data_IF_491922515177
#
_entry.id   IF_491922515177
#
_cell.length_a   1.000
_cell.length_b   1.000
_cell.length_c   1.000
_cell.angle_alpha   90.00
_cell.angle_beta   90.00
_cell.angle_gamma   90.00
#
_symmetry.space_group_name_H-M   'P 1'
#
loop_
_entity.id
_entity.type
_entity.pdbx_description
1 polymer ?
#
# COMPACT_ATOMS: atom_id res chain seq x y z
N UNK A 1 -9.18 -32.97 5.95
CA UNK A 1 -8.82 -32.54 4.87
C UNK A 1 -9.62 -31.37 4.09
N UNK A 2 -8.84 -30.56 4.43
CA UNK A 2 -9.41 -29.12 3.98
C UNK A 2 -8.37 -28.74 2.79
N UNK A 3 -8.35 -29.37 1.43
CA UNK A 3 -8.03 -29.08 0.18
C UNK A 3 -8.74 -27.95 -0.22
N UNK A 4 -8.34 -26.90 -0.36
CA UNK A 4 -8.93 -26.10 -1.34
C UNK A 4 -8.41 -24.39 -1.57
N UNK A 5 -7.11 -24.50 -2.03
CA UNK A 5 -6.68 -23.14 -2.05
C UNK A 5 -7.84 -22.76 -3.55
N UNK A 6 -9.19 -22.23 -2.93
CA UNK A 6 -9.94 -21.57 -3.71
C UNK A 6 -9.37 -19.79 -4.32
N UNK A 7 -8.65 -19.84 -5.48
CA UNK A 7 -8.25 -18.98 -5.92
C UNK A 7 -9.51 -18.02 -6.14
N UNK A 8 -8.93 -16.91 -5.78
CA UNK A 8 -10.17 -15.46 -5.36
C UNK A 8 -10.05 -15.05 -6.81
N UNK A 9 -11.32 -15.37 -7.11
CA UNK A 9 -11.66 -14.72 -8.65
C UNK A 9 -11.37 -13.53 -9.28
N UNK A 10 -11.32 -12.29 -7.61
CA UNK A 10 -11.52 -11.08 -8.22
C UNK A 10 -9.97 -10.37 -7.92
N UNK A 11 -10.44 -9.20 -8.94
CA UNK A 11 -9.02 -8.36 -9.28
C UNK A 11 -8.79 -7.88 -8.23
N UNK A 12 -7.42 -7.76 -7.92
CA UNK A 12 -7.46 -6.89 -6.40
C UNK A 12 -6.28 -5.85 -7.02
N UNK A 13 -6.04 -4.56 -6.54
CA UNK A 13 -5.37 -3.23 -6.69
C UNK A 13 -4.72 -3.11 -5.47
N UNK A 14 -3.70 -3.34 -5.22
CA UNK A 14 -2.80 -2.83 -4.30
C UNK A 14 -2.41 -1.06 -4.73
N UNK A 15 -2.53 -0.09 -3.21
CA UNK A 15 -2.26 1.53 -3.62
C UNK A 15 -1.54 1.58 -2.52
N UNK A 16 -1.06 1.96 -3.11
CA UNK A 16 0.77 2.08 -2.16
C UNK A 16 0.86 3.85 -1.75
N UNK A 17 0.69 4.23 -0.77
CA UNK A 17 0.38 5.81 -0.67
C UNK A 17 1.97 6.32 -0.06
N UNK A 18 2.51 6.92 -1.10
CA UNK A 18 4.01 7.35 -0.78
C UNK A 18 4.36 9.01 -1.01
N UNK A 19 3.15 9.76 -0.41
CA UNK A 19 3.20 11.45 -1.00
C UNK A 19 3.02 11.95 0.13
N UNK A 20 3.36 11.24 1.47
CA UNK A 20 3.09 12.08 2.57
C UNK A 20 4.42 12.91 2.77
N UNK A 21 4.56 14.45 3.09
CA UNK A 21 5.30 14.92 3.33
C UNK A 21 6.37 14.87 4.91
N UNK A 22 5.70 13.96 5.37
CA UNK A 22 6.50 13.97 7.14
C UNK A 22 6.30 15.05 7.98
N UNK A 23 5.62 15.94 7.88
CA UNK A 23 5.35 17.21 8.49
C UNK A 23 5.65 17.41 9.81
N UNK A 24 5.73 16.02 10.56
CA UNK A 24 5.62 16.33 11.72
C UNK A 24 6.80 15.95 12.20
N UNK A 25 7.87 15.35 11.35
CA UNK A 25 8.74 14.98 12.13
C UNK A 25 9.98 16.00 11.97
N UNK A 26 9.98 17.49 11.18
CA UNK A 26 10.80 18.21 10.80
C UNK A 26 12.10 17.71 10.18
N UNK A 27 11.95 16.47 9.21
CA UNK A 27 12.94 16.29 8.37
C UNK A 27 13.15 16.53 7.38
N UNK A 28 14.53 16.33 7.00
CA UNK A 28 14.70 16.99 5.15
C UNK A 28 14.39 15.88 4.14
N UNK A 29 14.04 14.61 4.53
CA UNK A 29 13.68 13.74 3.38
C UNK A 29 11.99 12.80 4.42
N UNK A 30 11.47 12.78 3.19
CA UNK A 30 10.37 12.22 3.67
C UNK A 30 10.01 10.56 4.28
N UNK A 31 9.62 10.39 5.23
CA UNK A 31 9.75 9.22 6.24
C UNK A 31 9.88 7.80 5.45
N UNK A 32 8.76 7.75 3.71
CA UNK A 32 9.27 6.22 2.53
C UNK A 32 10.07 6.70 2.05
N UNK A 33 11.30 7.18 2.02
CA UNK A 33 12.30 7.08 1.56
C UNK A 33 13.89 7.27 2.58
N UNK A 34 13.24 7.35 4.01
CA UNK A 34 14.50 6.74 5.03
C UNK A 34 15.50 5.36 4.41
N UNK A 35 16.16 5.14 4.71
CA UNK A 35 16.72 3.64 4.27
C UNK A 35 16.42 2.41 5.61
N UNK A 36 16.12 1.48 5.00
CA UNK A 36 16.62 0.39 6.19
C UNK A 36 17.01 -0.65 5.59
N UNK A 37 17.93 -1.44 6.18
CA UNK A 37 18.48 -2.70 5.62
C UNK A 37 19.22 -2.13 4.27
N UNK A 38 19.40 -0.93 4.01
CA UNK A 38 20.00 -0.50 2.81
C UNK A 38 19.29 -0.41 1.45
N UNK A 39 17.86 -0.19 1.74
CA UNK A 39 17.06 0.16 0.71
C UNK A 39 15.60 1.22 1.41
N UNK A 40 15.07 1.51 0.54
CA UNK A 40 13.95 2.98 0.45
C UNK A 40 12.69 2.05 1.63
N UNK A 41 12.01 2.42 2.56
CA UNK A 41 11.22 1.79 3.56
C UNK A 41 9.83 1.60 2.54
N UNK A 42 9.74 2.24 1.58
CA UNK A 42 8.14 2.25 0.75
C UNK A 42 8.65 0.83 0.31
N UNK A 43 9.87 0.71 -0.17
CA UNK A 43 10.02 -0.62 -0.58
C UNK A 43 10.14 -2.16 -0.30
N UNK A 44 9.84 -1.81 1.23
CA UNK A 44 9.59 -3.19 1.72
C UNK A 44 8.04 -3.34 1.78
N UNK A 45 7.08 -2.52 1.84
CA UNK A 45 5.24 -3.19 1.28
C UNK A 45 5.20 -2.98 -0.26
N UNK A 46 6.01 -2.44 -0.69
CA UNK A 46 6.07 -2.90 -2.77
C UNK A 46 6.37 -3.85 -2.86
N UNK A 47 7.45 -4.61 -2.31
CA UNK A 47 8.11 -6.26 -2.60
C UNK A 47 6.95 -6.92 -1.69
N UNK A 48 6.38 -7.07 -0.90
CA UNK A 48 5.75 -7.61 -0.45
C UNK A 48 4.53 -7.72 -1.33
N UNK A 49 3.51 -6.62 -1.74
CA UNK A 49 2.76 -6.80 -2.75
C UNK A 49 2.67 -7.18 -4.29
N UNK A 50 4.33 -7.00 -4.53
CA UNK A 50 4.77 -7.52 -6.06
C UNK A 50 4.72 -9.02 -5.97
N UNK A 51 5.23 -9.61 -4.86
CA UNK A 51 5.66 -10.92 -4.65
C UNK A 51 4.59 -11.68 -4.58
N UNK A 52 2.69 -10.99 -3.83
CA UNK A 52 1.66 -11.67 -3.55
C UNK A 52 0.82 -12.15 -4.67
N UNK A 53 0.25 -13.35 -4.91
CA UNK A 53 -0.10 -14.00 -5.66
C UNK A 53 -1.45 -13.36 -6.00
N UNK A 54 -1.88 -12.71 -4.88
CA UNK A 54 -3.70 -12.35 -5.17
C UNK A 54 -3.62 -10.92 -5.75
N UNK A 55 -2.69 -10.00 -5.92
CA UNK A 55 -2.30 -8.75 -6.22
C UNK A 55 -2.22 -8.64 -7.22
N UNK A 56 -2.72 -8.10 -8.44
CA UNK A 56 -2.93 -8.00 -10.02
C UNK A 56 -1.91 -7.04 -10.44
N UNK A 57 -2.20 -5.65 -9.76
CA UNK A 57 -1.90 -4.46 -10.09
C UNK A 57 -1.45 -3.47 -8.88
N UNK A 58 -0.63 -2.86 -8.98
CA UNK A 58 0.13 -1.74 -8.23
C UNK A 58 0.18 -0.63 -8.64
N UNK A 59 -0.39 0.64 -7.89
CA UNK A 59 -0.47 2.17 -8.31
C UNK A 59 -0.02 2.60 -6.89
N UNK A 60 1.62 3.57 -7.25
CA UNK A 60 2.16 4.34 -6.52
C UNK A 60 1.62 5.74 -6.27
N UNK A 61 1.43 6.28 -5.01
CA UNK A 61 1.10 7.65 -4.78
C UNK A 61 2.24 8.31 -3.87
N UNK A 62 2.77 9.49 -5.04
CA UNK A 62 4.24 9.50 -4.56
C UNK A 62 4.14 11.29 -4.66
N UNK A 63 5.02 12.00 -4.15
CA UNK A 63 5.23 13.99 -4.88
C UNK A 63 5.25 13.76 -5.92
N UNK A 64 5.15 14.59 -6.85
CA UNK A 64 5.72 14.91 -8.24
C UNK A 64 7.05 14.77 -8.61
N UNK A 65 7.82 15.72 -7.54
CA UNK A 65 9.17 15.18 -7.70
C UNK A 65 10.08 13.89 -7.57
N UNK A 66 9.03 13.09 -6.99
CA UNK A 66 9.73 11.74 -6.53
C UNK A 66 9.53 10.33 -7.59
N UNK A 67 8.35 10.88 -8.24
CA UNK A 67 7.96 10.42 -9.73
C UNK A 67 8.50 9.35 -10.52
N UNK A 68 9.85 10.58 -10.99
CA UNK A 68 10.93 9.86 -11.82
C UNK A 68 12.23 8.94 -11.10
N UNK A 69 11.82 9.10 -10.14
CA UNK A 69 13.29 8.52 -9.09
C UNK A 69 12.34 7.26 -8.78
N UNK A 70 10.78 7.06 -8.32
CA UNK A 70 10.40 5.87 -8.11
C UNK A 70 9.91 4.64 -9.28
N UNK A 71 9.79 5.40 -10.48
CA UNK A 71 9.94 5.03 -11.42
C UNK A 71 11.01 4.32 -11.86
N UNK A 72 12.51 4.85 -12.50
CA UNK A 72 13.57 4.52 -12.45
C UNK A 72 14.20 3.29 -11.12
N UNK A 73 13.73 3.53 -9.76
CA UNK A 73 13.60 2.54 -8.77
C UNK A 73 13.34 0.79 -9.13
N UNK A 74 11.71 1.21 -9.73
CA UNK A 74 11.04 -0.11 -10.11
C UNK A 74 11.36 -0.36 -11.60
N UNK A 75 11.95 0.38 -12.38
CA UNK A 75 12.76 -0.37 -13.36
C UNK A 75 13.81 -1.26 -13.35
N UNK A 76 14.50 -0.47 -12.48
CA UNK A 76 15.97 -1.18 -12.21
C UNK A 76 15.70 -2.32 -11.21
N UNK A 77 14.29 -2.86 -10.25
CA UNK A 77 13.65 -3.60 -9.40
C UNK A 77 13.10 -4.34 -10.42
N UNK A 78 12.75 -4.64 -12.18
CA UNK A 78 11.84 -5.27 -12.46
C UNK A 78 10.19 -5.62 -12.12
N UNK A 79 10.10 -4.39 -11.59
CA UNK A 79 8.60 -4.30 -10.70
C UNK A 79 7.44 -3.66 -11.71
N UNK A 80 7.97 -3.51 -12.67
CA UNK A 80 7.01 -2.73 -13.60
C UNK A 80 5.75 -3.71 -14.07
N UNK A 81 6.37 -5.16 -14.00
CA UNK A 81 4.75 -5.87 -14.56
C UNK A 81 3.54 -5.88 -13.95
N UNK A 82 4.06 -5.18 -12.50
CA UNK A 82 2.53 -5.12 -11.88
C UNK A 82 2.06 -3.83 -11.30
N UNK A 83 3.37 -3.02 -11.51
CA UNK A 83 3.35 -1.33 -11.05
C UNK A 83 2.63 -0.76 -12.49
N UNK A 84 1.69 -0.55 -12.67
CA UNK A 84 0.70 0.05 -13.46
C UNK A 84 1.09 1.47 -13.74
N UNK A 85 0.84 2.09 -12.68
CA UNK A 85 0.83 3.59 -12.03
C UNK A 85 1.44 4.43 -11.28
N UNK A 86 2.18 5.08 -11.40
CA UNK A 86 3.13 6.12 -10.52
C UNK A 86 2.38 7.25 -10.56
N UNK A 87 1.53 8.01 -10.01
CA UNK A 87 0.63 9.19 -9.91
C UNK A 87 1.11 10.32 -8.77
N UNK A 88 0.75 11.34 -9.25
CA UNK A 88 1.21 12.72 -8.27
C UNK A 88 -0.24 12.36 -7.35
N UNK A 89 0.21 12.20 -5.89
CA UNK A 89 -0.31 13.21 -4.44
C UNK A 89 -1.53 14.08 -4.98
N UNK A 90 -2.58 14.14 -4.00
CA UNK A 90 -2.96 15.57 -3.95
C UNK A 90 -2.67 16.13 -2.31
N UNK A 91 -3.44 17.30 -1.59
CA UNK A 91 -2.75 17.93 -0.96
C UNK A 91 -3.06 17.58 0.71
N UNK A 92 -3.69 15.85 0.60
CA UNK A 92 -3.85 15.51 1.70
C UNK A 92 -4.46 13.91 0.97
N UNK A 93 -4.41 13.55 2.23
CA UNK A 93 -4.32 11.57 2.19
C UNK A 93 -5.09 11.64 0.98
N UNK A 94 -6.39 11.58 1.82
CA UNK A 94 -7.64 11.23 0.74
C UNK A 94 -7.64 11.63 -0.55
N UNK A 95 -7.25 12.92 -0.72
CA UNK A 95 -7.14 12.93 -2.74
C UNK A 95 -5.90 12.42 -2.94
N UNK A 96 -4.90 12.07 -2.13
CA UNK A 96 -4.15 10.87 -2.89
C UNK A 96 -4.54 9.83 -3.34
N UNK A 97 -4.78 8.82 -2.14
CA UNK A 97 -5.62 8.28 -2.84
C UNK A 97 -6.45 7.95 -3.69
N UNK A 98 -7.80 9.02 -4.18
CA UNK A 98 -8.36 9.18 -4.78
C UNK A 98 -7.50 8.95 -6.42
N UNK A 99 -7.01 10.34 -6.47
CA UNK A 99 -6.03 10.49 -7.30
C UNK A 99 -5.42 8.88 -7.80
N UNK A 100 -5.34 7.82 -7.34
CA UNK A 100 -4.66 6.26 -7.51
C UNK A 100 -6.30 6.00 -7.91
N UNK A 101 -7.62 6.19 -7.49
CA UNK A 101 -8.63 5.01 -7.42
C UNK A 101 -9.16 5.79 -8.95
N UNK A 102 -9.14 7.07 -9.19
CA UNK A 102 -9.48 7.55 -11.10
C UNK A 102 -8.67 7.01 -12.23
N UNK A 103 -6.99 6.00 -11.80
CA UNK A 103 -6.61 5.50 -12.44
C UNK A 103 -6.90 3.70 -12.48
N UNK A 104 -7.65 3.38 -11.69
CA UNK A 104 -8.23 1.71 -11.96
C UNK A 104 -9.59 1.97 -12.74
N UNK A 105 -8.70 0.81 -13.87
CA UNK A 105 -10.04 0.74 -15.13
C UNK A 105 -11.16 -0.04 -14.60
N UNK A 106 -10.80 -1.19 -14.01
CA UNK A 106 -11.51 -2.12 -13.04
C UNK A 106 -10.33 -2.70 -11.70
N UNK A 107 -11.28 -3.16 -10.87
CA UNK A 107 -10.85 -4.14 -9.83
C UNK A 107 -12.68 -4.16 -8.95
N UNK A 108 -12.11 -5.64 -8.28
CA UNK A 108 -13.22 -6.13 -6.90
C UNK A 108 -12.73 -5.34 -5.79
N UNK A 109 -11.60 -5.12 -5.91
CA UNK A 109 -10.94 -4.98 -4.11
C UNK A 109 -9.99 -4.34 -4.53
N UNK A 110 -9.56 -3.25 -3.23
CA UNK A 110 -8.74 -2.11 -3.37
C UNK A 110 -8.13 -2.75 -1.79
N UNK A 111 -6.64 -2.43 -1.51
CA UNK A 111 -6.11 -2.55 -0.98
C UNK A 111 -5.27 -1.16 -0.85
N UNK A 112 -5.49 -0.50 0.40
CA UNK A 112 -4.41 0.75 0.43
C UNK A 112 -3.29 0.58 1.39
N UNK A 113 -2.01 1.01 1.70
CA UNK A 113 -1.25 0.81 2.26
C UNK A 113 -0.20 2.02 2.51
N UNK A 114 -0.14 2.37 3.69
CA UNK A 114 0.79 3.65 3.84
C UNK A 114 2.51 3.19 3.60
N UNK A 115 3.22 4.22 2.96
CA UNK A 115 4.53 3.20 2.64
C UNK A 115 4.97 3.38 3.64
N UNK A 116 5.10 4.68 4.49
CA UNK A 116 6.00 4.97 5.97
C UNK A 116 5.58 3.26 6.89
N UNK A 117 4.60 2.68 6.64
CA UNK A 117 4.22 1.26 7.50
C UNK A 117 4.96 0.07 6.80
N UNK A 118 6.30 -0.29 6.80
CA UNK A 118 7.22 -1.00 6.24
C UNK A 118 6.77 -2.84 7.03
N UNK A 119 6.11 -2.79 7.92
CA UNK A 119 5.97 -4.41 8.07
C UNK A 119 4.71 -5.04 7.72
N UNK A 120 3.91 -4.68 6.64
CA UNK A 120 3.45 -5.26 5.80
C UNK A 120 3.61 -7.29 5.87
N UNK A 121 2.90 -8.09 6.23
CA UNK A 121 2.92 -9.26 5.65
C UNK A 121 2.12 -9.66 4.90
N UNK A 122 2.19 -11.03 3.86
CA UNK A 122 1.63 -11.79 3.50
C UNK A 122 -0.03 -12.01 4.14
N UNK A 123 0.60 -12.64 5.16
CA UNK A 123 -0.88 -13.00 5.99
C UNK A 123 -1.94 -12.12 6.32
N UNK A 124 -1.25 -10.91 6.45
CA UNK A 124 -2.76 -9.87 6.57
C UNK A 124 -3.55 -9.41 5.31
N UNK A 125 -2.55 -9.95 4.26
CA UNK A 125 -3.31 -9.07 2.79
C UNK A 125 -4.16 -10.78 2.70
N UNK A 126 -4.03 -11.95 2.38
CA UNK A 126 -4.90 -12.84 2.44
C UNK A 126 -5.77 -12.80 3.57
N UNK A 127 -5.91 -13.11 4.76
CA UNK A 127 -6.61 -12.90 6.20
C UNK A 127 -7.81 -11.50 5.56
N UNK A 128 -7.23 -10.64 4.98
CA UNK A 128 -8.71 -9.44 4.61
C UNK A 128 -8.99 -10.11 3.77
N UNK A 129 -8.35 -10.80 2.19
CA UNK A 129 -8.80 -10.83 1.58
C UNK A 129 -10.09 -12.05 1.72
N UNK A 130 -9.99 -13.07 2.42
CA UNK A 130 -10.63 -13.77 2.87
C UNK A 130 -12.05 -13.57 3.95
N UNK A 131 -11.82 -12.44 4.60
CA UNK A 131 -12.94 -11.78 5.35
C UNK A 131 -14.00 -10.87 4.24
N UNK A 132 -13.42 -10.12 3.36
CA UNK A 132 -13.72 -9.51 2.23
C UNK A 132 -14.93 -10.42 1.62
N UNK A 133 -14.73 -11.71 1.75
CA UNK A 133 -15.46 -11.87 0.61
C UNK A 133 -16.71 -12.80 0.79
N UNK A 134 -17.38 -12.18 1.91
CA UNK A 134 -18.82 -11.91 1.78
C UNK A 134 -19.44 -11.78 2.73
N UNK A 135 -18.99 -11.14 3.69
CA UNK A 135 -19.11 -10.69 5.00
C UNK A 135 -19.16 -9.20 5.59
N UNK A 136 -18.46 -8.46 4.44
CA UNK A 136 -18.44 -6.84 4.83
C UNK A 136 -17.60 -6.31 3.71
N UNK A 137 -18.01 -4.61 3.53
CA UNK A 137 -17.49 -4.11 2.44
C UNK A 137 -16.22 -3.45 2.94
N UNK A 138 -15.54 -3.74 3.93
CA UNK A 138 -14.26 -3.55 4.38
C UNK A 138 -13.50 -4.25 5.53
N UNK A 139 -12.44 -4.15 5.44
CA UNK A 139 -10.98 -5.08 6.13
C UNK A 139 -10.37 -3.89 6.88
N UNK A 140 -9.76 -3.86 7.98
CA UNK A 140 -9.18 -2.82 8.39
C UNK A 140 -8.22 -3.70 9.87
N UNK A 141 -6.90 -3.75 9.28
CA UNK A 141 -5.97 -4.57 10.23
C UNK A 141 -5.57 -3.56 11.33
N UNK A 142 -5.69 -4.12 12.60
CA UNK A 142 -5.62 -2.96 13.97
C UNK A 142 -5.28 -4.37 15.18
N UNK A 143 -4.69 -3.64 15.63
CA UNK A 143 -4.37 -4.82 17.20
C UNK A 143 -4.91 -3.75 18.32
N UNK A 144 -5.28 -4.58 19.23
CA UNK A 144 -5.99 -4.17 20.56
C UNK A 144 -4.85 -3.35 21.45
N UNK A 145 -5.59 -2.23 21.78
CA UNK A 145 -4.56 -1.35 22.54
C UNK A 145 -4.29 -1.54 23.76
N UNK A 146 -3.11 -1.58 23.90
CA UNK A 146 -2.27 -1.96 25.05
C UNK A 146 -1.93 -0.41 25.88
N UNK A 147 -2.37 0.88 25.64
CA UNK A 147 -2.48 1.66 26.58
C UNK A 147 -3.68 2.28 27.17
N UNK A 148 -3.31 2.88 28.24
CA UNK A 148 -4.29 3.39 28.82
C UNK A 148 -4.88 4.60 28.21
N UNK A 149 -6.21 3.95 27.44
CA UNK A 149 -7.15 4.87 27.21
C UNK A 149 -7.82 6.40 27.87
N UNK A 150 -8.06 7.60 27.73
CA UNK A 150 -8.44 8.49 28.72
C UNK A 150 -9.14 9.44 28.21
N UNK A 151 -10.37 9.49 28.13
CA UNK A 151 -11.16 10.55 28.16
C UNK A 151 -10.78 11.69 28.72
N UNK A 152 -10.68 12.71 27.78
CA UNK A 152 -10.33 14.40 28.54
C UNK A 152 -11.30 14.96 28.21
N UNK A 153 -12.34 15.60 28.96
CA UNK A 153 -13.36 16.81 28.67
C UNK A 153 -13.09 18.38 28.36
#
# INVERSE_FOLDING_TARGET
MYSGDSKIEKKVTFILAAAGQGKRMNMSLAKQFLEYKGEPLFYSSLKIAFENQYIDDIIIVTNKENIKNIREFCENKKLLSKVKYIVEGGSERQYSIFNAIKKIESTDIVIIQDAARPFLKDKYIEESLKILDNTCDGVIIAVKCKDTIKVID
#
